data_IF_747186595742
#
_entry.id   IF_747186595742
#
_cell.length_a   1.000
_cell.length_b   1.000
_cell.length_c   1.000
_cell.angle_alpha   90.00
_cell.angle_beta   90.00
_cell.angle_gamma   90.00
#
_symmetry.space_group_name_H-M   'P 1'
#
loop_
_entity.id
_entity.type
_entity.pdbx_description
1 polymer ?
2 polymer ?
3 non-polymer ?
#
# COMPACT_ATOMS: atom_id res chain seq x y z
N UNK A 6 -15.58 13.74 12.53
CA UNK A 6 -16.81 13.46 11.81
C UNK A 6 -16.63 12.62 10.51
N UNK A 7 -15.85 11.51 10.57
CA UNK A 7 -15.80 10.73 9.34
C UNK A 7 -17.06 9.94 9.09
N UNK A 8 -17.33 9.71 7.81
CA UNK A 8 -18.49 8.99 7.35
C UNK A 8 -18.34 7.49 7.66
N UNK A 9 -17.19 6.91 7.33
CA UNK A 9 -16.87 5.53 7.69
C UNK A 9 -15.39 5.43 7.87
N UNK A 10 -14.95 4.38 8.55
CA UNK A 10 -13.54 4.18 8.81
C UNK A 10 -13.23 2.69 8.63
N UNK A 11 -12.30 2.36 7.72
CA UNK A 11 -11.86 0.97 7.53
C UNK A 11 -10.37 0.85 7.45
N UNK A 12 -9.87 -0.31 7.91
CA UNK A 12 -8.47 -0.70 7.74
C UNK A 12 -8.17 -1.23 6.34
N UNK A 13 -7.03 -0.81 5.78
CA UNK A 13 -6.58 -1.37 4.54
C UNK A 13 -5.06 -1.42 4.51
N UNK A 14 -4.50 -2.39 3.79
CA UNK A 14 -3.06 -2.41 3.53
C UNK A 14 -2.72 -1.38 2.47
N UNK A 15 -1.48 -0.88 2.50
CA UNK A 15 -1.00 0.08 1.50
C UNK A 15 0.17 -0.46 0.69
N UNK A 16 0.15 -0.22 -0.60
CA UNK A 16 1.16 -0.84 -1.44
C UNK A 16 1.37 0.00 -2.70
N UNK A 17 2.53 -0.07 -3.31
CA UNK A 17 2.87 0.89 -4.37
C UNK A 17 2.49 0.36 -5.74
N UNK A 18 2.90 1.03 -6.81
CA UNK A 18 2.62 0.51 -8.15
C UNK A 18 3.29 -0.82 -8.34
N UNK A 19 4.55 -0.88 -7.95
CA UNK A 19 5.38 -2.04 -8.18
C UNK A 19 5.25 -3.03 -7.04
N UNK A 20 4.24 -2.80 -6.21
CA UNK A 20 3.85 -3.74 -5.19
C UNK A 20 4.82 -3.84 -4.04
N UNK A 21 5.38 -2.72 -3.65
CA UNK A 21 6.07 -2.69 -2.39
C UNK A 21 5.07 -2.33 -1.32
N UNK A 22 5.21 -2.91 -0.15
CA UNK A 22 4.26 -2.58 0.89
C UNK A 22 4.77 -1.36 1.61
N UNK A 23 3.86 -0.46 1.98
CA UNK A 23 4.25 0.66 2.80
C UNK A 23 4.12 0.21 4.23
N UNK A 24 5.23 0.08 4.94
CA UNK A 24 5.16 -0.32 6.33
C UNK A 24 5.42 0.88 7.23
N UNK A 25 4.82 0.86 8.42
CA UNK A 25 5.14 1.88 9.41
C UNK A 25 5.88 1.24 10.56
N UNK A 26 6.73 2.02 11.19
CA UNK A 26 7.43 1.56 12.39
C UNK A 26 7.45 2.69 13.39
N UNK A 27 6.91 2.43 14.57
CA UNK A 27 7.03 3.42 15.62
C UNK A 27 7.91 2.95 16.76
N UNK A 28 9.00 3.71 16.90
CA UNK A 28 10.00 3.51 17.92
C UNK A 28 9.42 4.19 19.16
N UNK A 29 8.17 4.64 18.98
CA UNK A 29 7.25 5.14 20.02
C UNK A 29 7.54 6.58 20.41
N UNK A 30 8.73 7.03 20.04
CA UNK A 30 9.12 8.41 20.24
C UNK A 30 9.19 8.99 18.83
N UNK A 31 10.17 8.53 18.05
CA UNK A 31 10.19 8.83 16.63
C UNK A 31 9.79 7.58 15.85
N UNK A 32 9.82 7.67 14.53
CA UNK A 32 9.31 6.61 13.66
C UNK A 32 10.14 6.39 12.40
N UNK A 33 9.64 5.49 11.57
CA UNK A 33 10.18 5.26 10.25
C UNK A 33 9.03 4.82 9.34
N UNK A 34 9.15 5.12 8.06
CA UNK A 34 8.14 4.69 7.11
C UNK A 34 8.86 4.05 5.94
N UNK A 35 8.51 2.81 5.66
CA UNK A 35 9.26 2.01 4.71
C UNK A 35 8.46 1.74 3.48
N UNK A 36 9.12 1.79 2.33
CA UNK A 36 8.49 1.31 1.13
C UNK A 36 9.34 0.14 0.68
N UNK A 37 8.95 -1.07 1.07
CA UNK A 37 9.82 -2.22 0.83
C UNK A 37 9.13 -3.56 0.74
N UNK A 38 9.67 -4.42 -0.11
CA UNK A 38 9.18 -5.77 -0.29
C UNK A 38 9.26 -6.59 0.99
N UNK A 39 8.14 -7.19 1.42
CA UNK A 39 8.08 -8.01 2.63
C UNK A 39 8.44 -9.48 2.39
N UNK A 40 8.27 -10.34 3.38
CA UNK A 40 8.55 -11.78 3.23
C UNK A 40 7.21 -12.53 3.17
N UNK A 41 7.13 -13.64 2.44
CA UNK A 41 5.85 -14.36 2.28
C UNK A 41 5.20 -14.62 3.61
N UNK A 42 3.90 -14.35 3.65
CA UNK A 42 3.08 -14.57 4.83
C UNK A 42 3.37 -13.64 6.01
N UNK A 43 4.38 -12.78 5.87
CA UNK A 43 4.59 -11.70 6.84
C UNK A 43 3.35 -10.84 6.73
N UNK A 44 2.67 -10.61 7.85
CA UNK A 44 1.48 -9.78 7.85
C UNK A 44 1.85 -8.34 7.50
N UNK A 45 0.93 -7.61 6.91
CA UNK A 45 1.17 -6.25 6.45
C UNK A 45 0.56 -5.25 7.41
N UNK A 46 1.20 -4.09 7.59
CA UNK A 46 0.64 -3.08 8.47
C UNK A 46 -0.62 -2.49 7.85
N UNK A 47 -1.73 -2.59 8.58
CA UNK A 47 -3.04 -2.06 8.17
C UNK A 47 -3.20 -0.68 8.77
N UNK A 48 -3.75 0.25 7.99
CA UNK A 48 -3.93 1.60 8.48
C UNK A 48 -5.40 2.00 8.33
N UNK A 49 -5.89 2.86 9.23
CA UNK A 49 -7.29 3.21 9.16
C UNK A 49 -7.49 4.39 8.23
N UNK A 50 -8.20 4.17 7.13
CA UNK A 50 -8.60 5.27 6.29
C UNK A 50 -9.94 5.68 6.81
N UNK A 51 -10.12 6.97 7.02
CA UNK A 51 -11.37 7.50 7.54
C UNK A 51 -11.86 8.45 6.47
N UNK A 52 -13.07 8.22 5.99
CA UNK A 52 -13.49 8.85 4.74
C UNK A 52 -14.43 9.99 5.00
N UNK A 53 -14.11 11.16 4.47
CA UNK A 53 -14.91 12.35 4.68
C UNK A 53 -15.33 12.78 3.31
N UNK A 54 -16.31 13.65 3.24
CA UNK A 54 -16.83 14.06 1.94
C UNK A 54 -16.34 15.44 1.54
N UNK A 55 -15.49 15.53 0.53
CA UNK A 55 -15.14 16.84 -0.01
C UNK A 55 -16.28 17.37 -0.87
N UNK A 56 -16.36 18.68 -1.02
CA UNK A 56 -17.33 19.25 -1.95
C UNK A 56 -16.72 19.25 -3.36
N UNK A 57 -15.45 18.84 -3.43
CA UNK A 57 -14.81 18.55 -4.70
C UNK A 57 -15.72 17.61 -5.46
N UNK A 58 -16.07 17.97 -6.70
CA UNK A 58 -17.09 17.21 -7.40
C UNK A 58 -16.55 16.01 -8.19
N UNK A 59 -17.46 15.23 -8.76
CA UNK A 59 -17.12 14.11 -9.63
C UNK A 59 -18.37 13.57 -10.34
N UNK A 60 -18.18 12.58 -11.21
CA UNK A 60 -19.25 11.76 -11.82
C UNK A 60 -18.72 10.70 -12.81
N UNK A 68 -22.12 15.33 -8.27
CA UNK A 68 -21.51 14.34 -7.37
C UNK A 68 -20.38 14.92 -6.55
N UNK A 69 -19.97 14.22 -5.48
CA UNK A 69 -18.88 14.71 -4.63
C UNK A 69 -17.90 13.61 -4.23
N UNK A 70 -16.63 13.79 -4.55
CA UNK A 70 -15.58 12.84 -4.17
C UNK A 70 -15.05 12.95 -2.72
N UNK A 71 -14.62 11.82 -2.16
CA UNK A 71 -14.15 11.73 -0.78
C UNK A 71 -12.77 12.27 -0.54
N UNK A 72 -12.51 12.56 0.72
CA UNK A 72 -11.15 12.68 1.20
C UNK A 72 -10.99 11.73 2.38
N UNK A 73 -9.80 11.68 2.94
CA UNK A 73 -9.49 10.61 3.88
C UNK A 73 -8.36 11.02 4.82
N UNK A 74 -8.32 10.44 6.01
CA UNK A 74 -7.17 10.56 6.88
C UNK A 74 -6.70 9.19 7.33
N UNK A 75 -5.38 8.99 7.32
CA UNK A 75 -4.84 7.68 7.58
C UNK A 75 -4.15 7.62 8.94
N UNK A 76 -4.77 6.91 9.86
CA UNK A 76 -4.12 6.57 11.10
C UNK A 76 -3.31 5.31 10.89
N UNK A 77 -1.98 5.42 11.02
CA UNK A 77 -1.11 4.24 10.94
C UNK A 77 -1.36 3.39 12.15
N UNK A 78 -1.49 4.02 13.32
CA UNK A 78 -1.93 3.32 14.52
C UNK A 78 -2.42 4.24 15.65
N UNK A 79 -3.28 3.72 16.53
CA UNK A 79 -3.40 4.20 17.93
C UNK A 79 -3.18 5.71 18.16
N UNK A 80 -4.12 6.53 17.69
CA UNK A 80 -4.02 7.99 17.84
C UNK A 80 -2.91 8.72 17.07
N UNK A 81 -2.42 8.15 15.98
CA UNK A 81 -1.45 8.84 15.11
C UNK A 81 -2.05 8.98 13.73
N UNK A 82 -1.70 10.04 13.01
CA UNK A 82 -2.23 10.25 11.66
C UNK A 82 -1.10 10.58 10.70
N UNK A 83 -1.42 10.82 9.42
CA UNK A 83 -0.37 11.26 8.49
C UNK A 83 -0.48 12.75 8.24
N UNK A 84 0.47 13.48 8.78
CA UNK A 84 0.53 14.93 8.63
C UNK A 84 1.40 15.20 7.40
N UNK A 85 0.96 16.11 6.55
CA UNK A 85 1.75 16.44 5.38
C UNK A 85 2.56 17.73 5.59
N UNK A 86 3.88 17.63 5.50
CA UNK A 86 4.74 18.78 5.77
C UNK A 86 5.03 19.52 4.47
N UNK A 87 4.43 20.69 4.35
CA UNK A 87 4.43 21.47 3.12
C UNK A 87 5.79 21.80 2.54
N UNK A 88 6.53 22.71 3.16
CA UNK A 88 7.77 23.19 2.59
C UNK A 88 8.83 22.09 2.49
N UNK A 89 8.70 21.06 3.33
CA UNK A 89 9.73 20.04 3.42
C UNK A 89 9.43 18.86 2.52
N UNK A 90 8.34 18.95 1.77
CA UNK A 90 7.89 17.86 0.89
C UNK A 90 7.90 16.48 1.54
N UNK A 91 7.50 16.40 2.81
CA UNK A 91 7.64 15.15 3.56
C UNK A 91 6.32 14.69 4.15
N UNK A 92 6.19 13.39 4.46
CA UNK A 92 5.10 12.96 5.34
C UNK A 92 5.60 12.70 6.76
N UNK A 93 4.87 13.18 7.75
CA UNK A 93 5.28 13.04 9.12
C UNK A 93 4.16 12.43 9.95
N UNK A 94 4.46 12.00 11.17
CA UNK A 94 3.45 11.42 12.06
C UNK A 94 3.21 12.28 13.30
N UNK A 95 1.94 12.51 13.64
CA UNK A 95 1.61 13.36 14.80
C UNK A 95 0.63 12.73 15.78
N UNK A 96 0.55 13.28 16.98
CA UNK A 96 -0.30 12.74 18.04
C UNK A 96 -1.68 13.40 18.02
N UNK A 97 -1.72 14.65 18.48
CA UNK A 97 -2.86 15.53 18.26
C UNK A 97 -4.25 14.94 18.52
N UNK A 98 -4.59 14.76 19.79
CA UNK A 98 -5.97 14.44 20.17
C UNK A 98 -6.92 15.43 19.51
N UNK A 99 -6.42 16.66 19.37
CA UNK A 99 -7.16 17.79 18.84
C UNK A 99 -7.79 17.46 17.49
N UNK A 100 -8.91 18.13 17.17
CA UNK A 100 -9.60 18.01 15.88
C UNK A 100 -8.58 18.18 14.77
N UNK A 101 -8.63 17.30 13.79
CA UNK A 101 -7.51 17.14 12.88
C UNK A 101 -7.38 18.30 11.90
N UNK A 102 -6.13 18.69 11.60
CA UNK A 102 -5.82 19.84 10.76
C UNK A 102 -5.81 19.52 9.27
N UNK A 103 -5.64 20.57 8.47
CA UNK A 103 -5.86 20.45 7.03
C UNK A 103 -4.79 19.65 6.34
N UNK A 104 -3.64 19.51 6.99
CA UNK A 104 -2.53 18.77 6.39
C UNK A 104 -2.67 17.30 6.67
N UNK A 105 -3.72 16.94 7.42
CA UNK A 105 -3.97 15.54 7.73
C UNK A 105 -4.91 14.95 6.70
N UNK A 106 -5.46 15.81 5.86
CA UNK A 106 -6.51 15.42 4.94
C UNK A 106 -6.02 15.30 3.50
N UNK A 107 -6.59 14.32 2.79
CA UNK A 107 -6.20 14.07 1.41
C UNK A 107 -7.36 13.74 0.53
N UNK A 108 -7.56 14.52 -0.53
CA UNK A 108 -8.57 14.19 -1.52
C UNK A 108 -8.19 12.87 -2.19
N UNK A 109 -9.13 11.92 -2.21
CA UNK A 109 -8.91 10.64 -2.88
C UNK A 109 -9.03 10.79 -4.42
N UNK A 110 -8.33 9.94 -5.17
CA UNK A 110 -8.55 9.88 -6.61
C UNK A 110 -8.61 8.42 -7.03
N UNK A 111 -9.40 8.11 -8.06
CA UNK A 111 -9.54 6.74 -8.53
C UNK A 111 -9.49 6.59 -10.06
N UNK A 112 -8.49 5.88 -10.59
CA UNK A 112 -8.34 5.73 -12.04
C UNK A 112 -8.80 4.36 -12.54
N UNK A 113 -8.01 3.34 -12.24
CA UNK A 113 -8.43 1.94 -12.40
C UNK A 113 -8.82 1.43 -11.00
N UNK A 114 -9.17 0.16 -10.89
CA UNK A 114 -9.68 -0.41 -9.63
C UNK A 114 -8.66 -0.32 -8.50
N UNK A 115 -9.12 0.06 -7.30
CA UNK A 115 -8.27 0.02 -6.08
C UNK A 115 -7.00 0.91 -6.10
N UNK A 116 -6.69 1.47 -7.26
CA UNK A 116 -5.43 2.13 -7.52
C UNK A 116 -5.67 3.59 -7.24
N UNK A 117 -5.12 4.08 -6.13
CA UNK A 117 -5.47 5.43 -5.69
C UNK A 117 -4.30 6.31 -5.37
N UNK A 118 -4.57 7.62 -5.41
CA UNK A 118 -3.60 8.66 -5.15
C UNK A 118 -4.23 9.70 -4.21
N UNK A 119 -3.39 10.35 -3.41
CA UNK A 119 -3.84 11.22 -2.32
C UNK A 119 -3.31 12.62 -2.53
N UNK A 120 -4.20 13.58 -2.74
CA UNK A 120 -3.81 14.95 -3.01
C UNK A 120 -3.98 15.82 -1.76
N UNK A 121 -3.07 16.75 -1.48
CA UNK A 121 -3.17 17.51 -0.23
C UNK A 121 -4.35 18.47 -0.23
N UNK A 122 -5.24 18.34 0.78
CA UNK A 122 -6.39 19.23 0.91
C UNK A 122 -5.93 20.68 0.92
N UNK A 123 -4.85 20.95 1.66
CA UNK A 123 -4.21 22.27 1.67
C UNK A 123 -3.67 22.78 0.32
N UNK A 124 -2.62 22.15 -0.22
CA UNK A 124 -1.91 22.67 -1.42
C UNK A 124 -1.94 21.81 -2.69
N UNK A 125 -2.53 22.34 -3.77
CA UNK A 125 -2.93 21.57 -4.96
C UNK A 125 -1.78 20.92 -5.76
N UNK A 126 -2.08 19.79 -6.39
CA UNK A 126 -1.16 19.15 -7.31
C UNK A 126 -0.01 18.49 -6.60
N UNK A 127 -0.11 18.43 -5.28
CA UNK A 127 0.90 17.78 -4.46
C UNK A 127 0.33 16.53 -3.83
N UNK A 128 0.90 15.38 -4.17
CA UNK A 128 0.38 14.10 -3.76
C UNK A 128 1.33 13.32 -2.85
N UNK A 129 0.82 12.51 -1.92
CA UNK A 129 1.73 11.54 -1.30
C UNK A 129 2.16 10.68 -2.46
N UNK A 130 3.46 10.39 -2.56
CA UNK A 130 4.03 9.62 -3.64
C UNK A 130 5.32 9.05 -3.09
N UNK A 131 6.13 8.41 -3.91
CA UNK A 131 7.34 7.76 -3.40
C UNK A 131 8.62 8.23 -4.08
N UNK A 132 9.62 8.58 -3.28
CA UNK A 132 10.93 8.93 -3.82
C UNK A 132 12.13 8.32 -3.07
N UNK A 133 12.98 7.67 -3.84
CA UNK A 133 14.12 6.91 -3.33
C UNK A 133 13.71 5.92 -2.25
N UNK A 134 12.69 5.14 -2.53
CA UNK A 134 12.24 4.10 -1.61
C UNK A 134 11.85 4.63 -0.23
N UNK A 135 11.45 5.90 -0.20
CA UNK A 135 10.92 6.52 1.00
C UNK A 135 9.59 7.18 0.64
N UNK A 136 8.78 7.49 1.64
CA UNK A 136 7.52 8.11 1.38
C UNK A 136 7.71 9.60 1.48
N UNK A 137 7.19 10.34 0.50
CA UNK A 137 7.35 11.79 0.47
C UNK A 137 6.19 12.44 -0.27
N UNK A 138 6.34 13.72 -0.57
CA UNK A 138 5.31 14.47 -1.29
C UNK A 138 5.80 14.80 -2.68
N UNK A 139 4.91 14.78 -3.67
CA UNK A 139 5.31 15.00 -5.05
C UNK A 139 4.48 16.14 -5.68
N UNK A 140 5.15 17.12 -6.27
CA UNK A 140 4.44 18.07 -7.08
C UNK A 140 4.51 17.60 -8.54
N UNK A 141 3.43 17.79 -9.30
CA UNK A 141 3.38 17.36 -10.69
C UNK A 141 3.24 18.53 -11.69
N UNK A 150 2.28 8.68 -12.16
CA UNK A 150 2.68 7.26 -12.12
C UNK A 150 3.55 6.89 -10.90
N UNK A 151 4.07 7.90 -10.23
CA UNK A 151 4.81 7.64 -9.00
C UNK A 151 3.89 7.82 -7.80
N UNK A 152 2.63 8.16 -8.06
CA UNK A 152 1.61 8.14 -7.01
C UNK A 152 0.65 6.97 -7.20
N UNK A 153 0.92 5.96 -6.43
CA UNK A 153 0.56 4.67 -6.87
C UNK A 153 0.16 3.97 -5.62
N UNK A 154 -1.10 3.67 -5.40
CA UNK A 154 -1.35 2.97 -4.17
C UNK A 154 -2.44 1.99 -4.40
N UNK A 155 -2.29 0.80 -3.84
CA UNK A 155 -3.33 -0.19 -3.91
C UNK A 155 -3.83 -0.36 -2.50
N UNK A 156 -5.06 -0.86 -2.34
CA UNK A 156 -5.57 -1.09 -0.99
C UNK A 156 -6.03 -2.55 -0.67
N UNK A 157 -6.01 -2.97 0.61
CA UNK A 157 -6.44 -4.34 0.98
C UNK A 157 -6.80 -4.61 2.45
N UNK B 3 14.98 -1.98 13.14
CA UNK B 3 15.39 -3.39 13.16
C UNK B 3 14.67 -4.34 12.17
N UNK B 4 15.24 -4.55 10.98
CA UNK B 4 14.55 -5.24 9.86
C UNK B 4 15.32 -6.39 9.19
N UNK B 5 14.70 -7.55 9.05
CA UNK B 5 15.40 -8.74 8.53
C UNK B 5 15.69 -8.70 7.02
N UNK B 6 16.69 -9.47 6.60
CA UNK B 6 17.10 -9.50 5.19
C UNK B 6 17.78 -10.83 4.95
N UNK B 7 17.79 -11.28 3.70
CA UNK B 7 18.30 -12.62 3.39
C UNK B 7 18.75 -12.80 1.93
N UNK B 8 19.47 -13.89 1.68
CA UNK B 8 19.93 -14.21 0.35
C UNK B 8 20.90 -15.39 0.30
N UNK B 9 21.25 -15.84 -0.90
CA UNK B 9 22.06 -17.04 -1.03
C UNK B 9 23.53 -16.70 -1.08
N UNK B 10 24.36 -17.73 -1.08
CA UNK B 10 25.80 -17.60 -1.29
C UNK B 10 26.02 -17.31 -2.77
N UNK B 11 27.18 -16.72 -3.10
CA UNK B 11 27.54 -16.33 -4.47
C UNK B 11 26.77 -15.15 -5.02
N UNK B 12 25.80 -14.66 -4.26
CA UNK B 12 24.95 -13.59 -4.76
C UNK B 12 25.23 -12.26 -4.10
N UNK B 13 25.18 -11.20 -4.88
CA UNK B 13 25.32 -9.85 -4.33
C UNK B 13 24.15 -9.53 -3.41
N UNK B 14 24.38 -8.86 -2.30
CA UNK B 14 23.26 -8.40 -1.51
C UNK B 14 23.50 -7.02 -0.95
N UNK B 15 22.61 -6.10 -1.27
CA UNK B 15 22.66 -4.77 -0.68
C UNK B 15 21.57 -4.73 0.39
N UNK B 16 21.80 -3.99 1.46
CA UNK B 16 20.90 -3.94 2.59
C UNK B 16 20.74 -2.49 3.04
N UNK B 17 19.52 -1.96 3.01
CA UNK B 17 19.31 -0.56 3.40
C UNK B 17 19.24 -0.43 4.92
N UNK B 18 19.87 0.62 5.45
CA UNK B 18 19.76 0.94 6.88
C UNK B 18 18.33 1.32 7.25
N UNK B 19 17.75 0.64 8.24
CA UNK B 19 16.35 0.76 8.69
C UNK B 19 15.92 2.18 9.04
N UNK B 20 16.76 2.89 9.77
CA UNK B 20 16.47 4.27 10.07
C UNK B 20 16.98 5.12 8.90
N UNK B 21 16.09 5.92 8.30
CA UNK B 21 16.44 6.62 7.07
C UNK B 21 16.96 8.03 7.31
N UNK B 22 17.44 8.65 6.22
CA UNK B 22 18.11 9.94 6.26
C UNK B 22 18.65 10.30 4.90
N UNK B 23 19.59 11.23 4.86
CA UNK B 23 20.03 11.84 3.60
C UNK B 23 21.49 11.57 3.21
N UNK B 24 21.81 11.77 1.93
CA UNK B 24 23.22 11.97 1.59
C UNK B 24 23.71 13.13 2.43
N UNK B 25 24.96 13.09 2.87
CA UNK B 25 25.54 14.13 3.73
C UNK B 25 25.11 14.02 5.19
N UNK B 26 24.03 13.30 5.47
CA UNK B 26 23.87 12.77 6.81
C UNK B 26 24.78 11.55 6.73
N UNK B 27 25.35 11.12 7.85
CA UNK B 27 26.49 10.21 7.77
C UNK B 27 26.35 8.94 8.63
N UNK B 28 26.42 7.79 7.96
CA UNK B 28 25.97 6.49 8.50
C UNK B 28 27.11 5.52 8.77
N UNK B 29 27.08 4.81 9.90
CA UNK B 29 28.16 3.87 10.21
C UNK B 29 27.61 2.48 10.48
N UNK B 30 28.41 1.44 10.29
CA UNK B 30 27.89 0.07 10.42
C UNK B 30 28.79 -0.81 11.28
N UNK B 31 28.25 -1.89 11.87
CA UNK B 31 29.02 -2.72 12.82
C UNK B 31 28.59 -4.18 12.79
N UNK B 32 29.48 -5.11 13.18
CA UNK B 32 29.15 -6.54 13.07
C UNK B 32 29.18 -7.33 14.41
N UNK B 33 30.39 -7.66 14.87
CA UNK B 33 30.63 -8.45 16.10
C UNK B 33 32.12 -8.80 16.27
N UNK B 38 32.78 1.24 12.63
CA UNK B 38 33.78 0.18 12.72
C UNK B 38 33.42 -0.84 11.67
N UNK B 39 33.24 -0.37 10.44
CA UNK B 39 33.10 -1.24 9.27
C UNK B 39 33.66 -0.46 8.08
N UNK B 40 34.22 -1.17 7.08
CA UNK B 40 34.87 -0.44 5.99
C UNK B 40 33.87 0.43 5.27
N UNK B 41 34.22 1.69 5.09
CA UNK B 41 33.33 2.66 4.51
C UNK B 41 33.30 2.60 2.99
N UNK B 42 34.41 2.17 2.39
CA UNK B 42 34.38 1.83 0.97
C UNK B 42 35.27 0.65 0.73
N UNK B 43 34.72 -0.43 0.21
CA UNK B 43 35.55 -1.45 -0.46
C UNK B 43 36.57 -2.37 0.25
N UNK B 44 36.44 -2.71 1.56
CA UNK B 44 37.09 -3.95 2.00
C UNK B 44 36.39 -4.87 1.04
N UNK B 45 37.14 -5.57 0.21
CA UNK B 45 36.59 -5.92 -1.09
C UNK B 45 35.31 -6.77 -1.19
N UNK B 46 34.86 -7.35 -0.08
CA UNK B 46 33.69 -8.17 -0.15
C UNK B 46 32.56 -7.53 0.60
N UNK B 47 32.75 -7.33 1.90
CA UNK B 47 31.68 -6.73 2.68
C UNK B 47 32.05 -5.34 3.18
N UNK B 48 31.30 -4.34 2.73
CA UNK B 48 31.58 -3.00 3.18
C UNK B 48 30.34 -2.15 3.01
N UNK B 49 30.35 -0.92 3.49
CA UNK B 49 29.10 -0.21 3.49
C UNK B 49 29.26 1.15 2.87
N UNK B 50 28.41 1.45 1.90
CA UNK B 50 28.36 2.79 1.35
C UNK B 50 27.08 3.47 1.77
N UNK B 51 27.21 4.44 2.68
CA UNK B 51 26.07 5.19 3.16
C UNK B 51 25.03 4.29 3.80
N UNK B 52 23.76 4.59 3.52
CA UNK B 52 22.65 3.80 4.03
C UNK B 52 22.74 2.34 3.57
N UNK B 53 23.61 2.05 2.61
CA UNK B 53 23.63 0.73 1.99
C UNK B 53 24.76 -0.18 2.45
N UNK B 54 24.44 -1.18 3.25
CA UNK B 54 25.42 -2.23 3.52
C UNK B 54 25.52 -3.10 2.28
N UNK B 55 26.71 -3.28 1.72
CA UNK B 55 26.84 -4.13 0.56
C UNK B 55 27.65 -5.38 0.85
N UNK B 56 27.24 -6.50 0.25
CA UNK B 56 28.01 -7.74 0.34
C UNK B 56 28.26 -8.19 -1.08
N UNK B 57 29.52 -8.33 -1.48
CA UNK B 57 29.81 -8.63 -2.86
C UNK B 57 30.86 -9.71 -3.06
N UNK B 58 30.44 -10.98 -3.09
CA UNK B 58 29.11 -11.54 -2.93
C UNK B 58 28.89 -11.95 -1.48
N UNK B 59 27.71 -12.47 -1.16
CA UNK B 59 27.39 -12.87 0.20
C UNK B 59 27.77 -14.32 0.46
N UNK B 60 28.33 -14.57 1.64
CA UNK B 60 28.60 -15.93 2.09
C UNK B 60 27.86 -16.20 3.40
N UNK B 61 27.64 -17.46 3.71
CA UNK B 61 26.81 -17.83 4.85
C UNK B 61 27.45 -17.37 6.18
N UNK B 62 28.77 -17.37 6.19
CA UNK B 62 29.54 -16.91 7.33
C UNK B 62 29.11 -15.50 7.74
N UNK B 63 28.53 -14.75 6.80
CA UNK B 63 28.24 -13.34 7.01
C UNK B 63 26.99 -13.12 7.78
N UNK B 64 26.29 -14.20 8.09
CA UNK B 64 25.02 -14.05 8.81
C UNK B 64 25.31 -13.47 10.18
N UNK B 65 24.43 -12.59 10.62
CA UNK B 65 24.60 -11.96 11.90
C UNK B 65 23.74 -10.72 11.95
N UNK B 66 23.79 -9.99 13.05
CA UNK B 66 23.08 -8.72 13.08
C UNK B 66 24.04 -7.61 12.79
N UNK B 67 23.67 -6.75 11.85
CA UNK B 67 24.56 -5.66 11.52
C UNK B 67 23.88 -4.38 11.92
N UNK B 68 24.34 -3.76 12.99
CA UNK B 68 23.73 -2.53 13.46
C UNK B 68 24.20 -1.32 12.65
N UNK B 69 23.40 -0.28 12.53
CA UNK B 69 23.83 0.91 11.80
C UNK B 69 23.45 2.17 12.57
N UNK B 70 24.20 3.26 12.36
CA UNK B 70 23.88 4.52 13.02
C UNK B 70 23.94 5.71 12.07
N UNK B 71 22.84 6.45 11.99
CA UNK B 71 22.73 7.66 11.19
C UNK B 71 22.90 8.86 12.11
N UNK B 72 23.78 9.79 11.75
CA UNK B 72 24.13 10.88 12.63
C UNK B 72 23.95 12.27 11.98
N UNK B 73 23.11 13.11 12.58
CA UNK B 73 22.80 14.47 12.06
C UNK B 73 23.81 15.61 12.19
N UNK B 74 24.36 15.87 13.39
CA UNK B 74 24.19 15.33 14.74
C UNK B 74 23.28 16.19 15.61
N UNK B 75 22.03 16.35 15.22
CA UNK B 75 20.99 16.75 16.16
C UNK B 75 20.41 15.45 16.72
N UNK B 76 20.83 14.33 16.13
CA UNK B 76 20.42 13.01 16.58
C UNK B 76 21.41 11.93 16.15
N UNK B 77 21.51 10.83 16.89
CA UNK B 77 21.98 9.61 16.24
C UNK B 77 20.89 8.58 16.28
N UNK B 78 20.24 8.40 15.14
CA UNK B 78 19.25 7.35 15.00
C UNK B 78 20.03 6.07 14.81
N UNK B 79 19.57 4.97 15.37
CA UNK B 79 20.24 3.71 15.14
C UNK B 79 19.24 2.56 14.87
N UNK B 80 19.55 1.73 13.87
CA UNK B 80 18.66 0.64 13.55
C UNK B 80 19.44 -0.52 12.95
N UNK B 81 18.90 -1.74 13.06
CA UNK B 81 19.70 -2.96 12.90
C UNK B 81 19.26 -3.76 11.69
N UNK B 82 20.14 -4.62 11.17
CA UNK B 82 19.73 -5.55 10.12
C UNK B 82 19.96 -7.02 10.52
N UNK B 83 18.89 -7.76 10.73
CA UNK B 83 19.00 -9.18 11.03
C UNK B 83 19.23 -9.83 9.68
N UNK B 84 20.31 -10.58 9.53
CA UNK B 84 20.70 -11.02 8.21
C UNK B 84 21.15 -12.46 8.17
N UNK B 85 20.71 -13.19 7.14
CA UNK B 85 21.03 -14.60 7.01
C UNK B 85 21.31 -15.00 5.56
N UNK B 86 22.43 -15.69 5.33
CA UNK B 86 22.79 -16.18 3.99
C UNK B 86 22.78 -17.71 3.91
N UNK B 87 22.28 -18.22 2.79
CA UNK B 87 21.95 -19.64 2.67
C UNK B 87 22.73 -20.38 1.57
N UNK B 88 22.82 -21.71 1.69
CA UNK B 88 23.44 -22.55 0.67
C UNK B 88 22.39 -23.12 -0.29
N UNK B 89 22.54 -22.89 -1.59
CA UNK B 89 21.58 -23.41 -2.57
C UNK B 89 21.56 -24.95 -2.54
N UNK B 90 20.37 -25.52 -2.39
CA UNK B 90 20.23 -26.92 -2.02
C UNK B 90 20.01 -27.91 -3.16
N UNK B 91 20.02 -27.42 -4.39
CA UNK B 91 19.77 -28.26 -5.59
C UNK B 91 18.42 -28.94 -5.48
N UNK B 92 17.57 -28.36 -4.66
CA UNK B 92 16.20 -28.77 -4.51
C UNK B 92 15.54 -28.41 -5.81
N UNK B 93 16.05 -27.33 -6.39
CA UNK B 93 15.56 -26.67 -7.60
C UNK B 93 14.29 -25.86 -7.32
N UNK B 94 13.65 -26.14 -6.18
CA UNK B 94 12.48 -25.40 -5.75
C UNK B 94 12.88 -24.43 -4.65
N UNK B 95 12.82 -23.13 -4.94
CA UNK B 95 13.10 -22.10 -3.97
C UNK B 95 12.23 -22.33 -2.76
N UNK B 96 12.83 -22.48 -1.58
CA UNK B 96 12.07 -22.71 -0.35
C UNK B 96 11.22 -21.51 0.00
N UNK B 97 10.25 -21.70 0.90
CA UNK B 97 9.29 -20.65 1.20
C UNK B 97 9.90 -19.33 1.74
N UNK B 98 11.17 -19.31 2.07
CA UNK B 98 11.69 -18.01 2.40
C UNK B 98 12.50 -17.43 1.23
N UNK B 99 11.74 -16.75 0.37
CA UNK B 99 12.16 -15.60 -0.41
C UNK B 99 10.83 -14.86 -0.64
N UNK B 100 10.89 -13.54 -0.44
CA UNK B 100 9.89 -12.53 -0.78
C UNK B 100 8.41 -12.84 -0.55
N UNK B 101 7.49 -12.30 -1.36
CA UNK B 101 6.07 -12.46 -1.02
C UNK B 101 5.02 -12.38 -2.12
N UNK B 102 3.97 -13.20 -1.95
CA UNK B 102 2.97 -13.54 -2.97
C UNK B 102 2.27 -12.34 -3.58
N UNK B 103 1.90 -12.49 -4.85
CA UNK B 103 1.45 -11.40 -5.69
C UNK B 103 0.34 -11.91 -6.59
N UNK B 104 -0.74 -11.16 -6.77
CA UNK B 104 -1.88 -11.70 -7.51
C UNK B 104 -2.03 -11.03 -8.87
N UNK B 105 -2.95 -11.55 -9.68
CA UNK B 105 -3.30 -10.92 -10.95
C UNK B 105 -4.60 -11.42 -11.58
N UNK B 106 -5.14 -10.63 -12.52
CA UNK B 106 -6.24 -11.08 -13.37
C UNK B 106 -5.75 -12.00 -14.48
N UNK B 107 -6.66 -12.46 -15.33
CA UNK B 107 -6.29 -13.47 -16.33
C UNK B 107 -5.48 -12.87 -17.49
N UNK B 108 -6.13 -12.13 -18.38
CA UNK B 108 -5.39 -11.23 -19.25
C UNK B 108 -5.51 -9.89 -18.54
N UNK B 109 -6.30 -9.94 -17.47
CA UNK B 109 -6.86 -8.76 -16.83
C UNK B 109 -5.86 -8.05 -15.93
N UNK B 110 -4.92 -8.81 -15.35
CA UNK B 110 -3.68 -8.19 -14.86
C UNK B 110 -2.39 -9.01 -15.04
N UNK B 111 -1.42 -8.40 -15.68
CA UNK B 111 -0.29 -9.15 -16.17
C UNK B 111 1.06 -9.08 -15.40
N UNK B 112 1.16 -8.29 -14.33
CA UNK B 112 2.48 -7.78 -13.93
C UNK B 112 3.17 -8.34 -12.67
N UNK B 113 4.32 -8.97 -12.86
CA UNK B 113 5.09 -9.47 -11.72
C UNK B 113 6.41 -8.70 -11.52
N UNK B 114 6.49 -7.93 -10.44
CA UNK B 114 7.68 -7.14 -10.16
C UNK B 114 8.78 -7.93 -9.48
N UNK B 115 10.01 -7.57 -9.81
CA UNK B 115 11.17 -8.27 -9.32
C UNK B 115 11.58 -7.60 -8.03
N UNK B 116 11.45 -8.30 -6.91
CA UNK B 116 11.63 -7.66 -5.59
C UNK B 116 13.03 -7.12 -5.34
N UNK B 117 13.11 -6.05 -4.57
CA UNK B 117 14.38 -5.49 -4.06
C UNK B 117 15.29 -4.94 -5.14
N UNK B 118 14.87 -5.04 -6.40
CA UNK B 118 15.73 -4.63 -7.49
C UNK B 118 16.20 -3.19 -7.38
N UNK B 119 15.37 -2.36 -6.75
CA UNK B 119 15.70 -0.94 -6.56
C UNK B 119 17.04 -0.79 -5.83
N UNK B 120 17.27 -1.62 -4.82
CA UNK B 120 18.48 -1.53 -4.02
C UNK B 120 19.72 -1.70 -4.86
N UNK B 121 19.61 -2.37 -6.00
CA UNK B 121 20.83 -2.74 -6.72
C UNK B 121 21.05 -1.86 -7.93
N UNK B 122 22.20 -2.03 -8.56
CA UNK B 122 22.56 -1.21 -9.71
C UNK B 122 22.56 -2.11 -10.93
N UNK B 123 21.51 -1.97 -11.74
CA UNK B 123 21.30 -2.85 -12.88
C UNK B 123 20.94 -2.04 -14.11
N UNK B 124 21.74 -2.13 -15.15
CA UNK B 124 21.42 -1.47 -16.41
C UNK B 124 20.86 -2.41 -17.47
N UNK B 125 20.62 -3.66 -17.11
CA UNK B 125 20.29 -4.67 -18.13
C UNK B 125 18.86 -5.13 -18.01
N UNK B 126 18.30 -5.67 -19.12
CA UNK B 126 17.15 -6.58 -19.19
C UNK B 126 17.39 -7.90 -18.43
N UNK B 127 16.46 -8.32 -17.56
CA UNK B 127 16.68 -9.52 -16.72
C UNK B 127 15.98 -10.83 -17.14
N UNK B 128 16.31 -11.92 -16.43
CA UNK B 128 15.80 -13.25 -16.77
C UNK B 128 14.77 -13.72 -15.78
N UNK B 129 13.72 -14.37 -16.29
CA UNK B 129 12.73 -14.92 -15.40
C UNK B 129 12.64 -16.42 -15.57
N UNK B 130 12.29 -17.09 -14.47
CA UNK B 130 12.16 -18.53 -14.41
C UNK B 130 10.97 -18.93 -13.58
N UNK B 131 10.05 -19.71 -14.14
CA UNK B 131 8.98 -20.26 -13.32
C UNK B 131 9.37 -21.64 -12.92
N UNK B 132 9.52 -21.86 -11.61
CA UNK B 132 9.88 -23.17 -11.05
C UNK B 132 10.95 -23.85 -11.87
N UNK B 133 12.14 -23.24 -11.88
CA UNK B 133 13.32 -23.70 -12.64
C UNK B 133 13.12 -23.88 -14.16
N UNK B 134 12.18 -23.13 -14.73
CA UNK B 134 11.95 -23.23 -16.16
C UNK B 134 12.06 -21.84 -16.77
N UNK B 135 13.08 -21.60 -17.57
CA UNK B 135 13.26 -20.28 -18.17
C UNK B 135 12.09 -19.93 -19.07
N UNK B 136 11.49 -18.76 -18.85
CA UNK B 136 10.40 -18.26 -19.67
C UNK B 136 10.89 -17.84 -21.05
N UNK B 137 9.96 -17.75 -21.99
CA UNK B 137 10.30 -17.47 -23.38
C UNK B 137 9.06 -17.16 -24.20
N UNK B 138 9.27 -16.87 -25.48
CA UNK B 138 8.19 -16.81 -26.43
C UNK B 138 7.26 -15.60 -26.35
N UNK B 139 6.07 -15.81 -26.89
CA UNK B 139 5.10 -14.75 -27.07
C UNK B 139 4.48 -14.37 -25.73
N UNK B 140 3.76 -15.32 -25.15
CA UNK B 140 2.91 -15.09 -23.98
C UNK B 140 3.61 -14.37 -22.82
N UNK B 141 4.84 -14.75 -22.52
CA UNK B 141 5.59 -14.08 -21.47
C UNK B 141 6.43 -13.02 -22.12
N UNK B 142 6.12 -11.75 -21.88
CA UNK B 142 7.05 -10.70 -22.34
C UNK B 142 7.53 -9.72 -21.28
N UNK B 143 8.83 -9.80 -20.97
CA UNK B 143 9.46 -9.10 -19.85
C UNK B 143 10.02 -7.74 -20.22
N UNK B 144 9.74 -6.77 -19.36
CA UNK B 144 10.06 -5.39 -19.67
C UNK B 144 10.46 -4.71 -18.37
N UNK B 145 11.51 -3.89 -18.44
CA UNK B 145 11.99 -3.19 -17.27
C UNK B 145 12.20 -4.11 -16.07
N UNK B 146 11.53 -3.80 -14.97
CA UNK B 146 11.72 -4.51 -13.72
C UNK B 146 10.67 -5.58 -13.43
N UNK B 147 9.77 -5.82 -14.37
CA UNK B 147 8.66 -6.72 -14.10
C UNK B 147 8.51 -7.72 -15.21
N UNK B 148 7.46 -8.53 -15.12
CA UNK B 148 7.17 -9.52 -16.12
C UNK B 148 5.70 -9.42 -16.49
N UNK B 149 5.42 -9.34 -17.78
CA UNK B 149 4.04 -9.23 -18.22
C UNK B 149 3.59 -10.55 -18.83
N UNK B 150 2.56 -11.15 -18.23
CA UNK B 150 1.97 -12.35 -18.79
C UNK B 150 0.58 -12.01 -19.24
N UNK B 151 0.34 -11.98 -20.54
CA UNK B 151 -1.01 -11.73 -21.02
C UNK B 151 -1.87 -13.02 -21.07
N UNK B 152 -1.21 -14.18 -21.16
CA UNK B 152 -1.89 -15.49 -21.32
C UNK B 152 -2.71 -15.95 -20.13
N UNK B 153 -2.60 -15.24 -19.02
CA UNK B 153 -2.77 -15.86 -17.70
C UNK B 153 -4.07 -16.60 -17.50
N UNK B 154 -3.92 -17.86 -17.14
CA UNK B 154 -5.01 -18.75 -16.82
C UNK B 154 -4.84 -18.89 -15.36
N UNK B 155 -5.60 -19.80 -14.75
CA UNK B 155 -5.28 -20.19 -13.40
C UNK B 155 -3.99 -21.03 -13.42
N UNK B 156 -3.52 -21.30 -14.63
CA UNK B 156 -2.35 -22.13 -14.90
C UNK B 156 -1.00 -21.47 -14.65
N UNK B 157 -0.99 -20.15 -14.49
CA UNK B 157 0.27 -19.45 -14.30
C UNK B 157 0.59 -19.23 -12.83
N UNK B 158 -0.20 -19.84 -11.96
CA UNK B 158 0.15 -19.90 -10.56
C UNK B 158 1.53 -20.52 -10.50
N UNK B 159 2.39 -19.98 -9.65
CA UNK B 159 3.70 -20.57 -9.46
C UNK B 159 4.64 -19.58 -8.82
N UNK B 160 5.83 -20.06 -8.48
CA UNK B 160 6.83 -19.20 -7.91
C UNK B 160 7.73 -18.69 -9.02
N UNK B 161 7.62 -17.40 -9.31
CA UNK B 161 8.45 -16.82 -10.34
C UNK B 161 9.71 -16.26 -9.70
N UNK B 162 10.85 -16.56 -10.32
CA UNK B 162 12.12 -16.06 -9.81
C UNK B 162 12.83 -15.32 -10.92
N UNK B 163 13.34 -14.14 -10.59
CA UNK B 163 14.04 -13.34 -11.58
C UNK B 163 15.46 -13.27 -11.15
N UNK B 164 16.36 -13.52 -12.10
CA UNK B 164 17.79 -13.31 -11.91
C UNK B 164 18.11 -11.99 -12.61
N UNK B 165 19.00 -11.21 -12.00
CA UNK B 165 19.56 -10.02 -12.65
C UNK B 165 20.97 -9.77 -12.14
N UNK B 166 21.65 -8.80 -12.74
CA UNK B 166 23.04 -8.52 -12.39
C UNK B 166 23.25 -7.14 -11.79
N UNK B 167 23.79 -7.12 -10.59
CA UNK B 167 24.26 -5.89 -9.99
C UNK B 167 25.73 -5.63 -10.24
N UNK B 168 26.01 -4.50 -10.85
CA UNK B 168 27.36 -4.11 -11.23
C UNK B 168 27.94 -3.06 -10.29
N UNK B 169 29.15 -3.26 -9.77
CA UNK B 169 29.60 -2.31 -8.75
C UNK B 169 30.55 -1.24 -9.27
N UNK B 170 31.81 -1.58 -9.42
CA UNK B 170 32.70 -0.61 -10.05
C UNK B 170 32.85 -0.94 -11.51
N UNK B 171 32.02 -1.87 -11.99
CA UNK B 171 32.29 -2.64 -13.19
C UNK B 171 32.46 -4.13 -12.90
N UNK B 172 32.50 -4.47 -11.62
CA UNK B 172 32.40 -5.87 -11.22
C UNK B 172 30.95 -6.35 -11.31
N UNK B 173 30.73 -7.43 -12.07
CA UNK B 173 29.41 -8.02 -12.17
C UNK B 173 29.13 -9.15 -11.18
N UNK B 174 27.99 -9.05 -10.50
CA UNK B 174 27.57 -10.08 -9.55
C UNK B 174 26.14 -10.56 -9.81
N UNK B 175 25.87 -11.82 -9.44
CA UNK B 175 24.59 -12.42 -9.71
C UNK B 175 23.65 -12.24 -8.53
N UNK B 176 22.43 -11.78 -8.81
CA UNK B 176 21.40 -11.74 -7.79
C UNK B 176 20.11 -12.37 -8.29
N UNK B 177 19.39 -13.07 -7.41
CA UNK B 177 18.05 -13.53 -7.75
C UNK B 177 17.04 -13.25 -6.65
N UNK B 178 15.75 -13.25 -7.04
CA UNK B 178 14.66 -13.12 -6.09
C UNK B 178 13.42 -13.86 -6.56
N UNK B 179 12.74 -14.54 -5.64
CA UNK B 179 11.55 -15.35 -5.97
C UNK B 179 10.33 -14.95 -5.18
N UNK B 180 9.17 -14.96 -5.82
CA UNK B 180 7.91 -14.67 -5.14
C UNK B 180 6.78 -15.46 -5.79
N UNK B 181 5.72 -15.71 -5.04
CA UNK B 181 4.63 -16.49 -5.59
C UNK B 181 3.64 -15.66 -6.36
N UNK B 182 3.09 -16.27 -7.40
CA UNK B 182 2.09 -15.61 -8.21
C UNK B 182 0.75 -16.38 -8.27
N UNK B 183 -0.32 -15.60 -8.06
CA UNK B 183 -1.66 -16.09 -7.81
C UNK B 183 -2.59 -15.50 -8.87
N UNK B 184 -3.51 -16.29 -9.41
CA UNK B 184 -4.42 -15.68 -10.37
C UNK B 184 -5.81 -15.41 -9.81
N UNK B 185 -6.23 -14.15 -9.94
CA UNK B 185 -7.53 -13.68 -9.48
C UNK B 185 -8.59 -14.32 -10.36
N UNK B 186 -9.56 -14.98 -9.73
CA UNK B 186 -10.63 -15.69 -10.43
C UNK B 186 -11.47 -14.79 -11.33
N UNK B 187 -12.20 -13.86 -10.72
CA UNK B 187 -12.89 -12.82 -11.48
C UNK B 187 -12.22 -11.47 -11.26
N UNK B 188 -11.94 -10.75 -12.34
CA UNK B 188 -11.62 -9.33 -12.22
C UNK B 188 -12.78 -8.48 -12.77
N UNK B 189 -13.53 -7.85 -11.87
CA UNK B 189 -14.63 -6.96 -12.20
C UNK B 189 -14.40 -5.45 -12.09
N UNK B 190 -15.26 -4.69 -12.75
CA UNK B 190 -15.16 -3.25 -12.74
C UNK B 190 -15.98 -2.62 -11.62
N UNK B 191 -15.90 -1.29 -11.53
CA UNK B 191 -16.69 -0.53 -10.58
C UNK B 191 -16.84 0.89 -11.10
N UNK B 192 -17.93 1.58 -10.72
CA UNK B 192 -18.03 3.02 -10.94
C UNK B 192 -18.70 3.79 -9.80
N UNK B 193 -19.04 5.05 -10.06
CA UNK B 193 -19.58 5.92 -9.04
C UNK B 193 -20.85 5.26 -8.55
N UNK B 194 -21.07 5.26 -7.22
CA UNK B 194 -22.19 4.50 -6.68
C UNK B 194 -23.55 5.02 -7.17
N UNK B 195 -24.56 4.15 -7.19
CA UNK B 195 -25.88 4.48 -7.73
C UNK B 195 -27.03 3.97 -6.86
N UNK B 196 -27.82 4.89 -6.32
CA UNK B 196 -28.80 4.48 -5.34
C UNK B 196 -30.10 4.19 -6.04
N UNK B 197 -30.44 2.90 -6.11
CA UNK B 197 -31.69 2.49 -6.73
C UNK B 197 -32.86 2.98 -5.90
N UNK B 198 -32.77 2.76 -4.59
CA UNK B 198 -33.75 3.31 -3.68
C UNK B 198 -33.02 4.07 -2.60
N UNK B 199 -33.53 5.23 -2.22
CA UNK B 199 -34.67 5.93 -2.83
C UNK B 199 -34.26 6.76 -4.04
N UNK B 200 -35.20 7.58 -4.52
CA UNK B 200 -34.91 8.76 -5.33
C UNK B 200 -34.84 9.88 -4.31
N UNK B 201 -34.84 11.16 -4.70
CA UNK B 201 -35.19 12.16 -3.69
C UNK B 201 -36.72 12.18 -3.51
N UNK B 202 -37.20 11.87 -2.30
CA UNK B 202 -38.64 11.59 -2.18
C UNK B 202 -39.28 11.71 -0.77
N UNK B 203 -40.60 11.73 -0.73
CA UNK B 203 -41.32 11.73 0.56
C UNK B 203 -41.82 10.35 0.96
N UNK B 204 -41.81 10.12 2.28
CA UNK B 204 -42.49 8.99 2.87
C UNK B 204 -43.42 9.52 3.95
N UNK B 205 -44.53 8.83 4.18
CA UNK B 205 -45.46 9.22 5.21
C UNK B 205 -46.32 8.05 5.64
N UNK B 214 -39.90 1.54 8.43
CA UNK B 214 -39.94 0.52 7.40
C UNK B 214 -39.06 0.87 6.18
N UNK B 215 -38.39 2.02 6.25
CA UNK B 215 -37.69 2.64 5.11
C UNK B 215 -36.35 2.01 4.70
N UNK B 216 -36.04 2.07 3.40
CA UNK B 216 -34.88 1.34 2.87
C UNK B 216 -34.03 2.07 1.81
N UNK B 217 -32.75 1.71 1.78
CA UNK B 217 -31.76 2.25 0.84
C UNK B 217 -30.93 1.17 0.16
N UNK B 218 -30.98 1.12 -1.16
CA UNK B 218 -30.11 0.22 -1.89
C UNK B 218 -29.40 1.00 -2.98
N UNK B 219 -28.10 0.74 -3.09
CA UNK B 219 -27.22 1.41 -4.04
C UNK B 219 -26.32 0.37 -4.68
N UNK B 220 -25.77 0.68 -5.86
CA UNK B 220 -24.97 -0.30 -6.63
C UNK B 220 -23.66 0.20 -7.24
N UNK B 221 -22.59 -0.51 -6.90
CA UNK B 221 -21.19 -0.09 -7.12
C UNK B 221 -20.35 -0.69 -8.24
N UNK B 222 -20.86 -1.66 -8.97
CA UNK B 222 -20.07 -2.24 -10.04
C UNK B 222 -20.31 -3.73 -10.23
N UNK B 223 -19.50 -4.36 -11.08
CA UNK B 223 -19.58 -5.81 -11.35
C UNK B 223 -18.85 -6.72 -10.36
N UNK B 224 -17.66 -6.32 -9.98
CA UNK B 224 -16.80 -7.23 -9.24
C UNK B 224 -17.13 -7.27 -7.76
N UNK B 225 -16.20 -7.80 -6.99
CA UNK B 225 -16.26 -7.64 -5.55
C UNK B 225 -15.40 -6.44 -5.13
N UNK B 226 -16.04 -5.47 -4.50
CA UNK B 226 -15.44 -4.20 -4.20
C UNK B 226 -14.53 -4.27 -3.01
N UNK B 227 -13.38 -3.62 -3.12
CA UNK B 227 -12.55 -3.39 -1.95
C UNK B 227 -13.41 -2.64 -0.97
N UNK B 228 -13.95 -1.53 -1.46
CA UNK B 228 -14.69 -0.61 -0.63
C UNK B 228 -15.99 -0.30 -1.34
N UNK B 229 -17.07 -0.74 -0.72
CA UNK B 229 -18.41 -0.34 -1.12
C UNK B 229 -19.17 -0.29 0.17
N UNK B 230 -19.90 0.79 0.41
CA UNK B 230 -20.81 0.85 1.55
C UNK B 230 -22.02 1.69 1.22
N UNK B 231 -23.21 1.20 1.57
CA UNK B 231 -24.39 2.05 1.69
C UNK B 231 -24.74 2.16 3.17
N UNK B 232 -25.11 3.34 3.59
CA UNK B 232 -25.35 3.57 5.00
C UNK B 232 -26.34 4.71 5.15
N UNK B 233 -27.10 4.69 6.24
CA UNK B 233 -28.03 5.76 6.55
C UNK B 233 -27.38 6.81 7.44
N UNK B 234 -27.58 8.09 7.09
CA UNK B 234 -27.17 9.20 7.93
C UNK B 234 -28.47 9.88 8.32
N UNK B 235 -28.43 10.65 9.41
CA UNK B 235 -29.65 11.25 9.98
C UNK B 235 -29.39 12.70 10.36
N UNK B 236 -30.09 13.61 9.72
CA UNK B 236 -29.73 15.03 9.79
C UNK B 236 -28.26 15.24 9.40
N UNK B 237 -27.73 14.34 8.57
CA UNK B 237 -26.34 14.42 8.17
C UNK B 237 -25.34 13.94 9.22
N UNK B 238 -25.86 13.22 10.22
CA UNK B 238 -25.00 12.57 11.21
C UNK B 238 -25.53 11.15 11.37
N UNK B 239 -24.75 10.21 11.90
CA UNK B 239 -25.28 8.83 12.06
C UNK B 239 -26.11 8.60 13.33
N UNK B 240 -25.78 9.37 14.37
CA UNK B 240 -26.13 9.00 15.75
C UNK B 240 -27.26 9.69 16.60
N UNK B 241 -27.99 10.69 16.10
CA UNK B 241 -29.04 11.34 16.92
C UNK B 241 -30.21 10.39 17.18
N UNK B 242 -30.60 10.22 18.45
CA UNK B 242 -31.44 9.07 18.80
C UNK B 242 -32.64 9.32 19.71
N UNK B 243 -33.81 8.80 19.31
CA UNK B 243 -34.72 8.22 20.31
C UNK B 243 -34.43 6.71 20.28
N UNK B 244 -35.23 5.87 20.95
CA UNK B 244 -35.03 4.43 20.89
C UNK B 244 -34.86 3.98 19.44
N UNK B 245 -35.55 4.68 18.57
CA UNK B 245 -35.33 4.62 17.13
C UNK B 245 -34.96 6.05 16.71
N UNK B 246 -34.38 6.23 15.52
CA UNK B 246 -34.00 5.31 14.44
C UNK B 246 -32.91 4.31 14.81
N UNK B 247 -32.86 3.23 14.03
CA UNK B 247 -31.84 2.20 14.16
C UNK B 247 -31.67 1.50 12.81
N UNK B 248 -30.46 1.03 12.55
CA UNK B 248 -29.99 0.69 11.20
C UNK B 248 -29.71 -0.81 11.05
N UNK B 249 -30.04 -1.39 9.91
CA UNK B 249 -29.85 -2.84 9.69
C UNK B 249 -29.48 -3.18 8.23
N UNK B 250 -28.76 -4.27 8.00
CA UNK B 250 -28.12 -4.50 6.69
C UNK B 250 -28.74 -5.65 5.87
N UNK B 251 -28.14 -5.95 4.71
CA UNK B 251 -28.33 -7.22 4.00
C UNK B 251 -27.34 -7.43 2.85
N UNK B 252 -27.42 -8.61 2.24
CA UNK B 252 -26.59 -8.97 1.10
C UNK B 252 -27.37 -9.88 0.17
N UNK B 253 -27.14 -9.74 -1.13
CA UNK B 253 -27.74 -10.61 -2.12
C UNK B 253 -26.67 -11.44 -2.81
N UNK B 261 -23.31 -11.86 -11.18
CA UNK B 261 -22.23 -10.99 -11.62
C UNK B 261 -22.52 -9.54 -11.28
N UNK B 262 -23.69 -9.31 -10.69
CA UNK B 262 -24.14 -8.00 -10.22
C UNK B 262 -23.64 -7.72 -8.81
N UNK B 263 -23.20 -6.49 -8.54
CA UNK B 263 -22.82 -6.15 -7.15
C UNK B 263 -23.43 -4.86 -6.60
N UNK B 264 -24.37 -5.02 -5.68
CA UNK B 264 -25.11 -3.90 -5.09
C UNK B 264 -25.37 -4.21 -3.63
N UNK B 265 -25.45 -3.16 -2.82
CA UNK B 265 -25.61 -3.30 -1.39
C UNK B 265 -26.83 -2.51 -0.93
N UNK B 266 -27.32 -2.82 0.28
CA UNK B 266 -28.52 -2.19 0.84
C UNK B 266 -28.42 -2.04 2.35
N UNK B 267 -29.15 -1.06 2.88
CA UNK B 267 -29.25 -0.78 4.29
C UNK B 267 -30.64 -0.29 4.60
N UNK B 268 -31.27 -0.84 5.61
CA UNK B 268 -32.64 -0.49 5.97
C UNK B 268 -32.69 0.30 7.26
N UNK B 269 -33.46 1.38 7.29
CA UNK B 269 -33.70 2.03 8.55
C UNK B 269 -34.82 1.26 9.24
N UNK B 270 -35.07 1.57 10.51
CA UNK B 270 -36.22 1.03 11.21
C UNK B 270 -36.69 2.11 12.18
N UNK B 271 -37.98 2.44 12.15
CA UNK B 271 -38.57 3.28 13.19
C UNK B 271 -39.96 2.77 13.56
N UNK B 272 -40.14 2.38 14.81
CA UNK B 272 -41.45 1.89 15.26
C UNK B 272 -42.48 2.99 15.49
N UNK B 273 -42.13 3.96 16.32
CA UNK B 273 -43.10 5.00 16.68
C UNK B 273 -42.68 6.36 16.14
N UNK B 274 -43.52 6.90 15.27
CA UNK B 274 -43.35 8.26 14.81
C UNK B 274 -43.42 9.20 16.01
N UNK B 275 -42.71 10.31 15.93
CA UNK B 275 -42.90 11.43 16.85
C UNK B 275 -42.87 12.68 16.02
N UNK B 276 -42.95 13.83 16.68
CA UNK B 276 -43.03 15.08 15.94
C UNK B 276 -41.72 15.52 15.30
N UNK B 277 -40.60 15.35 16.02
CA UNK B 277 -39.28 15.83 15.57
C UNK B 277 -38.99 15.34 14.16
N UNK B 278 -39.48 14.14 13.93
CA UNK B 278 -39.31 13.42 12.67
C UNK B 278 -39.76 14.21 11.44
N UNK B 279 -40.50 15.30 11.62
CA UNK B 279 -40.84 16.08 10.45
C UNK B 279 -39.68 16.92 9.91
N UNK B 280 -38.89 17.58 10.76
CA UNK B 280 -37.92 18.57 10.22
C UNK B 280 -36.87 18.05 9.25
N UNK B 281 -35.89 17.37 9.80
CA UNK B 281 -34.59 17.40 9.13
C UNK B 281 -34.18 16.08 8.49
N UNK B 282 -33.34 16.21 7.47
CA UNK B 282 -33.25 15.23 6.39
C UNK B 282 -32.86 13.85 6.85
N UNK B 283 -33.46 12.85 6.18
CA UNK B 283 -33.04 11.46 6.30
C UNK B 283 -32.19 11.08 5.08
N UNK B 284 -30.88 10.99 5.27
CA UNK B 284 -29.97 10.95 4.13
C UNK B 284 -29.37 9.57 3.86
N UNK B 285 -29.79 8.95 2.76
CA UNK B 285 -29.23 7.69 2.34
C UNK B 285 -27.93 7.99 1.67
N UNK B 286 -26.88 7.20 1.91
CA UNK B 286 -25.61 7.43 1.21
C UNK B 286 -24.95 6.17 0.68
N UNK B 287 -24.38 6.27 -0.52
CA UNK B 287 -23.55 5.20 -1.07
C UNK B 287 -22.16 5.73 -1.36
N UNK B 288 -21.14 5.09 -0.80
CA UNK B 288 -19.80 5.52 -1.11
C UNK B 288 -18.84 4.41 -1.51
N UNK B 289 -17.80 4.86 -2.20
CA UNK B 289 -16.94 4.06 -3.03
C UNK B 289 -15.61 4.75 -2.98
N UNK B 290 -14.65 4.29 -3.76
CA UNK B 290 -13.40 5.04 -3.89
C UNK B 290 -13.60 6.13 -4.91
N UNK B 291 -14.66 6.02 -5.71
CA UNK B 291 -14.97 6.98 -6.76
C UNK B 291 -15.57 8.24 -6.17
N UNK B 292 -16.29 8.06 -5.07
CA UNK B 292 -16.92 9.16 -4.37
C UNK B 292 -18.23 8.79 -3.72
N UNK B 293 -18.98 9.83 -3.35
CA UNK B 293 -20.17 9.68 -2.56
C UNK B 293 -21.39 10.14 -3.32
N UNK B 294 -22.45 9.33 -3.29
CA UNK B 294 -23.74 9.79 -3.75
C UNK B 294 -24.75 9.77 -2.60
N UNK B 295 -25.50 10.85 -2.44
CA UNK B 295 -26.53 10.92 -1.39
C UNK B 295 -27.94 11.18 -1.92
N UNK B 296 -28.91 10.50 -1.35
CA UNK B 296 -30.30 10.85 -1.61
C UNK B 296 -30.98 11.32 -0.33
N UNK B 297 -32.01 12.14 -0.49
CA UNK B 297 -32.77 12.66 0.63
C UNK B 297 -34.23 12.19 0.60
N UNK B 298 -34.69 11.67 1.74
CA UNK B 298 -36.09 11.35 1.95
C UNK B 298 -36.73 12.37 2.89
N UNK B 299 -38.04 12.24 3.09
CA UNK B 299 -38.80 13.08 4.02
C UNK B 299 -40.17 12.48 4.32
X LIG C 1 25.85 10.60 18.43
X LIG C 1 27.37 10.42 18.76
X LIG C 1 27.99 11.51 19.68
X LIG C 1 27.18 12.83 19.71
X LIG C 1 25.72 12.44 19.86
X LIG C 1 24.74 13.53 20.31
X LIG C 1 28.81 8.63 19.80
X LIG C 1 28.83 8.20 21.25
X LIG C 1 27.63 9.08 19.33
X LIG C 1 29.31 11.76 19.26
X LIG C 1 27.59 13.70 20.76
X LIG C 1 25.41 11.95 18.58
X LIG C 1 24.18 14.13 19.15
X LIG C 1 29.83 8.52 19.09
X LIG D 1 26.35 0.85 -11.89
X LIG D 1 27.73 1.32 -11.39
X LIG D 1 28.57 2.02 -12.42
X LIG D 1 28.51 1.36 -13.80
X LIG D 1 27.04 1.22 -14.17
X LIG D 1 26.89 0.60 -15.55
X LIG D 1 28.30 1.94 -9.13
X LIG D 1 29.44 2.85 -8.78
X LIG D 1 27.65 2.21 -10.26
X LIG D 1 29.88 1.97 -11.91
X LIG D 1 29.21 2.04 -14.81
X LIG D 1 26.42 0.36 -13.23
X LIG D 1 26.41 -0.71 -15.35
X LIG D 1 27.99 0.99 -8.39
X LIG E 1 29.49 -7.90 -16.67
X LIG E 1 29.13 -7.25 -18.01
X LIG E 1 30.21 -7.53 -19.03
X LIG E 1 31.58 -7.12 -18.44
X LIG E 1 31.84 -7.88 -17.12
X LIG E 1 33.21 -7.50 -16.56
X LIG E 1 26.98 -7.02 -19.10
X LIG E 1 26.61 -7.41 -20.52
X LIG E 1 27.89 -7.80 -18.52
X LIG E 1 29.86 -6.83 -20.20
X LIG E 1 32.66 -7.36 -19.31
X LIG E 1 30.80 -7.60 -16.20
X LIG E 1 33.64 -6.27 -17.11
X LIG E 1 26.49 -6.03 -18.52
#
# INVERSE_FOLDING_TARGET
SITGISPITEYLASLSTYNDQSITFALEDESYEIYVEDLKKDEKKDKVLLSYYESQHPSNESGDGVDGKMLMVTLSPTKDFWLHANNKEHSVELHKCEKPLPDQAFFVLHNMHSNCVSFECKTDPGVFIGVKDNHLALIKVDSSENLCTENILFKLSET
KFSKQSWGLENEALIVRCPRQGKPSYTVDWYYSQTNKSIPTQERNRVFASGQLLKFLPAAVADSGIYTCIVRSPTFNRTGYANVTIYKKQSDCNVPDYLMYSTVSGSEKNSKIYCPTIDLYNWTAPLEWFKNCQALQGSRYRAHKSFLVIDNVMTEDAGDYTCKFIHNENGANYSVTATRSFTVKDEQGFSLFPVIGAPAQNEIKEVEIGKNANLTCSACFGKGTQFLAAVLWQLNGTKITDFGEPRIQQEEGQNQSFSNGLACLDMVLRIADVKEEDLLLQYDCLALNLHGLRRHTVRLSRKHHHHHH
NAG C1 C2 C3 C4 C5 C6 C7 C8 N2 O3 O4 O5 O6 O7
NAG C1 C2 C3 C4 C5 C6 C7 C8 N2 O3 O4 O5 O6 O7
NAG C1 C2 C3 C4 C5 C6 C7 C8 N2 O3 O4 O5 O6 O7
#
